data_IF_201054814434
#
_entry.id   IF_201054814434
#
_cell.length_a   1.000
_cell.length_b   1.000
_cell.length_c   1.000
_cell.angle_alpha   90.00
_cell.angle_beta   90.00
_cell.angle_gamma   90.00
#
_symmetry.space_group_name_H-M   'P 1'
#
loop_
_entity.id
_entity.type
_entity.pdbx_description
1 polymer ?
#
# COMPACT_ATOMS: atom_id res chain seq x y z
N UNK A 1 31.45 22.36 2.31
CA UNK A 1 29.92 22.86 1.57
C UNK A 1 29.31 21.66 1.44
N UNK A 2 29.89 20.88 1.40
CA UNK A 2 29.64 19.18 0.91
C UNK A 2 28.71 18.56 2.37
N UNK A 3 29.49 18.91 3.54
CA UNK A 3 28.98 18.23 4.70
C UNK A 3 27.12 18.37 4.92
N UNK A 4 27.13 19.84 4.71
CA UNK A 4 25.53 20.40 5.08
C UNK A 4 24.86 19.79 4.50
N UNK A 5 24.80 19.70 2.75
CA UNK A 5 24.17 18.85 2.05
C UNK A 5 23.52 17.26 2.35
N UNK A 6 25.22 16.60 2.57
CA UNK A 6 25.23 14.97 3.08
C UNK A 6 24.19 15.16 4.59
N UNK A 7 24.49 15.56 5.13
CA UNK A 7 23.84 15.89 6.72
C UNK A 7 22.06 16.36 6.73
N UNK A 8 21.64 16.51 5.55
CA UNK A 8 20.51 17.07 5.11
C UNK A 8 19.82 15.94 4.82
N UNK A 9 20.70 15.54 4.26
CA UNK A 9 20.17 14.34 3.03
C UNK A 9 19.62 13.00 4.55
N UNK A 10 20.55 12.58 5.17
CA UNK A 10 20.84 11.93 6.12
C UNK A 10 19.75 11.99 7.14
N UNK A 11 19.63 12.99 7.44
CA UNK A 11 17.95 13.97 8.13
C UNK A 11 16.87 13.51 7.40
N UNK A 12 16.91 14.33 6.52
CA UNK A 12 15.46 13.89 5.44
C UNK A 12 15.35 12.38 5.52
N UNK A 13 16.32 11.39 5.06
CA UNK A 13 15.83 10.02 5.10
C UNK A 13 15.70 9.22 6.43
N UNK A 14 16.29 9.92 7.97
CA UNK A 14 15.64 9.46 8.88
C UNK A 14 13.78 9.87 9.29
N UNK A 15 14.31 11.31 8.74
CA UNK A 15 12.51 11.57 8.85
C UNK A 15 11.78 10.51 8.67
N UNK A 16 11.96 10.42 7.37
CA UNK A 16 11.06 9.38 6.13
C UNK A 16 11.05 8.21 6.98
N UNK A 17 12.23 7.77 7.34
CA UNK A 17 11.84 6.26 7.99
C UNK A 17 10.88 6.07 9.44
N UNK A 18 11.18 7.08 10.20
CA UNK A 18 10.36 7.32 11.61
C UNK A 18 8.61 7.44 10.93
N UNK A 19 8.72 8.41 9.72
CA UNK A 19 7.34 8.47 9.05
C UNK A 19 6.53 6.99 8.97
N UNK A 20 7.41 7.12 8.03
CA UNK A 20 6.58 4.78 6.95
C UNK A 20 6.41 4.15 9.17
N UNK A 21 7.35 3.91 9.95
CA UNK A 21 6.78 3.28 10.99
C UNK A 21 5.67 3.51 11.71
N UNK A 22 5.38 5.30 11.88
CA UNK A 22 4.56 5.85 12.60
C UNK A 22 3.24 5.70 11.46
N UNK A 23 3.20 5.76 10.28
CA UNK A 23 1.98 5.36 9.37
C UNK A 23 1.89 3.92 9.22
N UNK A 24 2.82 2.83 9.47
CA UNK A 24 2.36 1.31 9.63
C UNK A 24 2.03 1.06 10.82
N UNK A 25 2.21 1.42 12.23
CA UNK A 25 1.84 1.59 13.24
C UNK A 25 0.56 2.18 13.20
N UNK A 26 0.14 3.29 12.70
CA UNK A 26 -1.49 4.20 12.49
C UNK A 26 -2.24 2.74 12.17
N UNK A 27 -1.61 2.43 10.73
CA UNK A 27 -2.72 1.52 9.59
C UNK A 27 -3.17 0.04 10.94
N UNK A 28 -2.08 -0.46 11.37
CA UNK A 28 -2.41 -1.32 12.33
C UNK A 28 -3.23 -0.82 13.19
N UNK A 29 -3.26 0.22 14.18
CA UNK A 29 -3.69 0.79 15.36
C UNK A 29 -5.44 1.05 15.47
N UNK A 30 -5.64 1.61 13.86
CA UNK A 30 -6.73 1.43 13.06
C UNK A 30 -7.65 0.84 12.41
N UNK A 31 -6.90 -0.78 12.02
CA UNK A 31 -7.36 -1.80 11.70
C UNK A 31 -7.50 -2.43 12.60
N UNK A 32 -7.16 -2.74 13.80
CA UNK A 32 -7.49 -3.07 15.19
C UNK A 32 -8.56 -2.62 16.03
N UNK A 33 -8.56 -1.09 16.06
CA UNK A 33 -9.45 -0.38 16.56
C UNK A 33 -11.15 -0.58 15.97
N UNK A 34 -11.10 -0.33 14.61
CA UNK A 34 -12.30 -0.83 13.78
C UNK A 34 -12.75 -2.02 14.18
N UNK A 35 -11.87 -2.98 14.13
CA UNK A 35 -12.49 -4.60 14.42
C UNK A 35 -13.12 -4.21 15.95
N UNK A 36 -12.58 -3.59 16.92
CA UNK A 36 -13.07 -3.91 18.43
C UNK A 36 -14.46 -2.88 18.41
N UNK A 37 -14.77 -2.30 17.54
CA UNK A 37 -15.76 -0.71 17.36
C UNK A 37 -16.21 -1.08 15.91
N UNK A 38 -17.95 -1.64 16.14
CA UNK A 38 -18.78 -2.44 15.66
C UNK A 38 -19.04 -1.25 14.54
N UNK A 39 -19.20 0.24 15.32
CA UNK A 39 -19.78 1.33 14.27
C UNK A 39 -18.68 1.79 13.12
N UNK A 40 -17.39 1.55 14.01
CA UNK A 40 -16.28 1.95 12.88
C UNK A 40 -16.25 1.00 11.98
N UNK A 41 -16.54 -0.42 11.79
CA UNK A 41 -16.05 -1.09 10.74
C UNK A 41 -17.79 -0.64 9.97
N UNK A 42 -18.72 -0.72 10.68
CA UNK A 42 -19.95 -0.31 9.76
C UNK A 42 -19.74 1.09 8.68
N UNK A 43 -19.03 1.98 9.27
CA UNK A 43 -19.00 3.23 8.71
C UNK A 43 -17.52 3.15 7.05
N UNK A 44 -16.80 2.27 7.47
CA UNK A 44 -15.74 1.86 6.81
C UNK A 44 -15.95 0.90 5.59
N UNK A 45 -17.12 0.00 6.04
CA UNK A 45 -17.99 -0.54 5.19
C UNK A 45 -18.83 0.35 4.22
N UNK A 46 -19.63 1.56 4.91
CA UNK A 46 -20.24 2.40 4.08
C UNK A 46 -19.67 2.96 3.44
N UNK A 47 -18.48 3.59 3.66
CA UNK A 47 -17.24 4.75 2.69
C UNK A 47 -16.89 3.64 1.50
N UNK A 48 -16.89 2.53 1.93
CA UNK A 48 -16.20 1.15 0.63
C UNK A 48 -17.47 0.80 -0.12
N UNK A 49 -18.64 0.91 0.50
CA UNK A 49 -19.85 -0.01 -0.29
C UNK A 49 -21.21 1.15 -0.26
N UNK A 50 -20.96 2.29 -0.27
CA UNK A 50 -21.95 2.99 -0.48
C UNK A 50 -23.45 2.86 0.77
N UNK A 51 -24.56 2.93 -0.04
CA UNK A 51 -25.78 3.24 0.61
C UNK A 51 -25.79 1.13 1.24
N UNK A 52 -25.53 0.23 0.38
CA UNK A 52 -25.57 -1.02 -0.29
C UNK A 52 -24.76 -1.43 1.08
N UNK A 53 -24.52 -0.78 2.34
CA UNK A 53 -23.58 -1.31 3.14
C UNK A 53 -24.36 -1.03 4.82
N UNK A 54 -25.75 -0.15 4.39
CA UNK A 54 -26.91 0.07 5.36
C UNK A 54 -27.88 -1.39 5.87
N UNK A 55 -28.02 -2.27 5.08
CA UNK A 55 -29.08 -3.46 4.97
C UNK A 55 -28.10 -4.62 5.68
N UNK A 56 -27.33 -4.66 5.71
CA UNK A 56 -26.27 -5.67 6.42
C UNK A 56 -26.59 -6.01 8.20
N UNK A 57 -26.79 -7.79 7.79
CA UNK A 57 -26.79 -7.89 9.45
C UNK A 57 -24.80 -8.37 9.76
N UNK A 58 -24.34 -7.53 10.30
CA UNK A 58 -23.26 -7.99 10.78
C UNK A 58 -23.18 -9.10 12.03
N UNK A 59 -23.09 -10.10 11.45
CA UNK A 59 -22.85 -11.56 12.00
C UNK A 59 -21.40 -11.54 12.53
N UNK A 60 -21.07 -11.95 13.49
CA UNK A 60 -19.37 -11.88 13.93
C UNK A 60 -18.78 -12.65 12.66
N UNK A 61 -19.49 -13.53 11.94
CA UNK A 61 -18.80 -14.92 10.77
C UNK A 61 -18.80 -13.15 9.65
N UNK A 62 -20.02 -12.60 9.09
CA UNK A 62 -19.93 -11.78 8.25
C UNK A 62 -18.52 -11.00 8.39
N UNK A 63 -18.19 -10.56 9.61
CA UNK A 63 -17.78 -9.20 10.04
C UNK A 63 -15.72 -10.05 9.83
N UNK A 64 -15.95 -10.80 10.31
CA UNK A 64 -14.09 -11.80 10.57
C UNK A 64 -14.25 -11.93 8.59
N UNK A 65 -15.13 -12.69 7.93
CA UNK A 65 -14.92 -12.57 6.57
C UNK A 65 -14.49 -11.46 5.41
N UNK A 66 -15.29 -10.05 6.17
CA UNK A 66 -14.98 -8.67 5.67
C UNK A 66 -13.53 -8.35 6.30
N UNK A 67 -13.57 -8.52 7.23
CA UNK A 67 -12.04 -8.26 7.57
C UNK A 67 -10.85 -8.85 7.09
N UNK A 68 -10.90 -10.22 6.40
CA UNK A 68 -10.09 -11.50 6.18
C UNK A 68 -9.97 -10.64 4.61
N UNK A 69 -10.77 -10.01 3.77
CA UNK A 69 -11.26 -9.35 2.46
C UNK A 69 -10.41 -7.95 2.71
N UNK A 70 -10.24 -7.40 3.73
CA UNK A 70 -9.74 -5.87 3.79
C UNK A 70 -8.12 -5.92 4.20
N UNK A 71 -7.83 -7.49 4.77
CA UNK A 71 -6.48 -7.58 5.32
C UNK A 71 -5.75 -7.74 4.32
N UNK A 72 -6.21 -8.02 3.25
CA UNK A 72 -5.01 -8.07 2.03
C UNK A 72 -4.46 -6.90 1.35
N UNK A 73 -5.39 -6.03 1.03
CA UNK A 73 -4.67 -4.56 0.60
C UNK A 73 -4.13 -3.72 1.71
N UNK A 74 -4.55 -4.36 3.11
CA UNK A 74 -3.54 -3.52 3.71
C UNK A 74 -2.51 -4.22 4.53
N UNK A 75 -2.26 -5.11 4.05
CA UNK A 75 -0.95 -6.12 4.00
C UNK A 75 -0.39 -6.04 2.76
N UNK A 76 -0.59 -5.47 1.33
CA UNK A 76 0.38 -5.28 0.34
C UNK A 76 0.57 -3.41 0.55
N UNK A 77 -0.26 -2.85 1.73
CA UNK A 77 -0.01 -1.69 1.54
C UNK A 77 1.06 -1.39 2.79
N UNK A 78 1.14 -2.37 4.01
CA UNK A 78 2.32 -2.56 4.66
C UNK A 78 3.69 -2.84 4.15
N UNK A 79 3.61 -3.85 3.30
CA UNK A 79 4.51 -4.71 3.01
C UNK A 79 5.40 -2.70 1.93
N UNK A 80 4.60 -2.73 1.03
CA UNK A 80 5.33 -1.42 0.35
C UNK A 80 6.24 -0.64 1.31
N UNK A 81 5.16 0.01 2.27
CA UNK A 81 5.77 0.67 3.69
C UNK A 81 7.07 0.46 4.16
N UNK A 82 7.22 -1.21 4.47
CA UNK A 82 8.09 -1.95 5.01
C UNK A 82 9.67 -1.66 3.89
N UNK A 83 8.69 -1.64 2.42
CA UNK A 83 9.98 -1.76 1.53
C UNK A 83 10.98 -0.48 1.04
N UNK A 84 9.78 1.39 1.57
CA UNK A 84 10.50 2.23 1.54
C UNK A 84 10.70 2.78 2.39
N UNK A 85 10.50 2.34 4.03
CA UNK A 85 11.32 2.47 5.04
C UNK A 85 12.65 1.99 4.70
N UNK A 86 12.73 0.80 3.93
CA UNK A 86 14.46 0.18 3.74
C UNK A 86 15.29 0.89 3.07
N UNK A 87 14.20 1.79 2.30
CA UNK A 87 15.07 2.89 0.98
C UNK A 87 15.58 4.16 1.52
N UNK A 88 15.07 4.48 2.32
CA UNK A 88 15.42 5.69 3.50
C UNK A 88 16.30 5.24 4.20
N UNK A 89 16.39 4.02 4.42
CA UNK A 89 17.59 3.87 5.48
C UNK A 89 18.61 3.37 4.58
N UNK A 90 18.86 2.96 3.27
CA UNK A 90 20.03 2.93 2.59
C UNK A 90 20.06 4.23 1.97
N UNK A 91 19.54 5.09 1.64
CA UNK A 91 20.17 6.59 1.63
C UNK A 91 20.71 7.39 2.80
N UNK A 92 20.01 7.43 4.13
CA UNK A 92 20.74 7.47 4.95
C UNK A 92 22.23 7.54 5.49
N UNK A 93 22.83 5.79 4.80
CA UNK A 93 23.57 5.52 4.82
C UNK A 93 24.93 6.26 3.70
N UNK A 94 24.06 6.80 2.46
CA UNK A 94 24.85 7.43 1.66
C UNK A 94 24.50 6.51 0.26
N UNK A 95 23.90 5.28 0.76
CA UNK A 95 23.73 4.31 -0.66
C UNK A 95 22.98 4.14 -1.61
N UNK A 96 22.79 5.72 -1.99
CA UNK A 96 21.55 5.84 -2.96
C UNK A 96 21.37 5.27 -4.23
N UNK A 97 22.66 4.66 -4.62
CA UNK A 97 22.00 4.14 -5.98
C UNK A 97 22.67 2.37 -5.98
N UNK A 98 22.76 2.16 -4.67
CA UNK A 98 22.77 0.68 -4.58
C UNK A 98 21.77 -0.15 -5.59
N UNK A 99 22.00 -1.11 -5.80
CA UNK A 99 21.10 -2.31 -6.36
C UNK A 99 19.88 -2.35 -5.30
N UNK A 100 20.18 -2.51 -3.75
CA UNK A 100 19.67 -2.85 -3.15
C UNK A 100 18.43 -1.51 -2.74
N UNK A 101 19.13 -0.41 -3.32
CA UNK A 101 18.05 0.59 -3.21
C UNK A 101 16.77 0.62 -4.09
N UNK A 102 17.60 -0.05 -5.41
CA UNK A 102 16.87 0.57 -6.68
C UNK A 102 15.27 -0.70 -6.52
N UNK A 103 16.34 -2.39 -5.91
CA UNK A 103 15.04 -2.98 -5.62
C UNK A 103 13.97 -2.54 -4.65
N UNK A 104 14.52 -2.04 -3.53
CA UNK A 104 13.62 -1.24 -2.47
C UNK A 104 12.33 -0.45 -3.16
N UNK A 105 12.57 0.53 -4.20
CA UNK A 105 11.61 1.07 -4.56
C UNK A 105 10.82 0.19 -5.74
N UNK A 106 11.27 -0.68 -6.21
CA UNK A 106 10.63 -1.21 -7.06
C UNK A 106 9.56 -2.39 -6.37
N UNK A 107 10.32 -2.94 -5.05
CA UNK A 107 9.28 -3.25 -4.55
C UNK A 107 7.78 -2.63 -3.84
N UNK A 108 8.48 -1.12 -3.29
CA UNK A 108 7.05 0.07 -3.15
C UNK A 108 6.44 0.16 -4.52
N UNK A 109 6.96 0.57 -5.60
CA UNK A 109 6.45 0.88 -6.83
C UNK A 109 5.32 -0.60 -7.23
N UNK A 110 5.60 -1.60 -7.36
CA UNK A 110 4.74 -2.57 -7.49
C UNK A 110 3.75 -2.81 -6.28
N UNK A 111 4.00 -2.38 -4.98
CA UNK A 111 2.84 -2.44 -4.12
C UNK A 111 1.84 -1.35 -4.24
N UNK A 112 2.24 -0.13 -4.23
CA UNK A 112 1.14 1.02 -5.10
C UNK A 112 1.12 0.53 -6.14
N UNK A 113 1.28 -0.37 -7.28
CA UNK A 113 0.68 -0.72 -8.34
C UNK A 113 -0.49 -1.51 -8.48
N UNK A 114 -0.37 -2.65 -7.87
CA UNK A 114 -1.58 -3.51 -6.99
C UNK A 114 -2.13 -3.08 -6.39
N UNK A 115 -2.19 -2.16 -5.59
CA UNK A 115 -3.88 -1.68 -5.21
C UNK A 115 -4.91 -0.87 -6.26
N UNK A 116 -4.07 -1.05 -7.64
CA UNK A 116 -5.34 -0.69 -8.61
C UNK A 116 -6.12 -1.78 -9.20
N UNK A 117 -5.85 -3.15 -8.64
CA UNK A 117 -6.58 -3.90 -9.09
C UNK A 117 -7.54 -4.34 -7.72
N UNK A 118 -6.48 -4.06 -6.97
CA UNK A 118 -6.53 -4.57 -5.28
C UNK A 118 -8.10 -3.73 -4.93
N UNK A 119 -8.64 -2.21 -5.31
CA UNK A 119 -9.69 -1.51 -4.98
C UNK A 119 -10.84 -2.33 -5.51
N UNK A 120 -11.12 -2.32 -7.03
CA UNK A 120 -12.22 -2.96 -7.08
C UNK A 120 -12.39 -4.62 -7.18
N UNK A 121 -11.56 -5.45 -6.90
CA UNK A 121 -11.48 -6.82 -6.17
C UNK A 121 -11.88 -6.64 -5.24
N UNK A 122 -11.76 -5.86 -4.04
CA UNK A 122 -12.02 -6.08 -2.20
C UNK A 122 -13.01 -5.11 -2.30
N UNK A 123 -13.78 -4.33 -3.31
CA UNK A 123 -15.27 -3.70 -3.06
C UNK A 123 -16.35 -5.15 -3.88
N UNK A 124 -15.86 -5.62 -4.36
CA UNK A 124 -16.40 -6.66 -5.31
C UNK A 124 -16.70 -8.09 -4.27
N UNK A 125 -15.59 -8.06 -3.66
CA UNK A 125 -15.56 -9.19 -2.27
C UNK A 125 -16.09 -8.67 -1.09
N UNK A 126 -15.77 -7.46 -1.02
CA UNK A 126 -16.91 -6.96 -0.06
C UNK A 126 -18.26 -7.23 -0.14
N UNK A 127 -19.00 -6.95 -1.33
CA UNK A 127 -20.43 -7.07 -1.65
C UNK A 127 -21.25 -8.56 -1.78
N UNK A 128 -19.92 -9.12 -1.89
CA UNK A 128 -20.26 -10.60 -1.84
C UNK A 128 -20.38 -11.39 -0.66
N UNK A 129 -19.42 -11.24 0.20
CA UNK A 129 -18.68 -11.60 1.65
C UNK A 129 -20.70 -11.24 2.12
N UNK A 130 -21.17 -9.95 2.31
CA UNK A 130 -22.15 -9.11 2.85
C UNK A 130 -23.18 -9.68 2.29
N UNK A 131 -23.51 -9.74 0.67
CA UNK A 131 -24.85 -10.28 0.28
C UNK A 131 -24.89 -11.62 0.40
N UNK A 132 -23.82 -12.50 0.64
CA UNK A 132 -24.54 -14.40 0.83
C UNK A 132 -25.35 -14.15 1.67
N UNK A 133 -25.88 -13.38 2.72
CA UNK A 133 -26.84 -13.69 4.10
C UNK A 133 -28.31 -13.04 3.14
N UNK A 134 -28.47 -12.64 1.71
CA UNK A 134 -29.43 -12.30 1.36
C UNK A 134 -29.79 -13.35 0.66
N UNK A 135 -31.14 -13.41 0.72
CA UNK A 135 -32.20 -14.45 -0.45
C UNK A 135 -31.45 -14.92 -1.31
N UNK A 136 -31.63 -15.85 -2.22
CA UNK A 136 -31.03 -16.09 -3.40
C UNK A 136 -31.64 -15.31 -4.63
N UNK A 137 -31.49 -13.86 -5.63
CA UNK A 137 -32.23 -13.07 -5.97
C UNK A 137 -31.76 -11.82 -5.38
N UNK A 138 -30.87 -11.61 -4.77
CA UNK A 138 -30.78 -10.55 -3.72
C UNK A 138 -29.20 -9.89 -3.43
N UNK A 139 -28.45 -11.47 -4.16
CA UNK A 139 -26.51 -11.32 -4.11
C UNK A 139 -26.10 -9.90 -5.13
N UNK A 140 -25.56 -9.49 -4.33
CA UNK A 140 -24.58 -8.07 -5.20
C UNK A 140 -23.52 -8.80 -5.04
N UNK A 141 -23.24 -8.48 -6.55
CA UNK A 141 -21.83 -8.18 -7.02
C UNK A 141 -21.94 -6.95 -8.23
N UNK A 142 -20.71 -5.90 -7.29
CA UNK A 142 -20.18 -4.54 -7.28
C UNK A 142 -19.17 -4.35 -7.94
N UNK A 143 -18.68 -3.97 -9.28
CA UNK A 143 -17.25 -3.21 -9.27
C UNK A 143 -17.49 -1.80 -9.87
N UNK A 144 -16.64 -1.44 -8.84
CA UNK A 144 -16.46 -0.19 -8.37
C UNK A 144 -14.83 0.21 -8.71
N UNK A 145 -14.79 1.15 -10.18
CA UNK A 145 -13.83 1.62 -10.51
C UNK A 145 -13.52 3.13 -10.03
N UNK A 146 -12.45 3.44 -8.80
CA UNK A 146 -12.36 4.92 -8.48
C UNK A 146 -11.08 5.40 -9.27
N UNK A 147 -11.26 6.51 -9.01
CA UNK A 147 -10.36 8.13 -9.14
C UNK A 147 -8.41 7.03 -8.77
N UNK A 148 -8.74 6.52 -7.63
CA UNK A 148 -7.89 6.32 -7.04
C UNK A 148 -7.27 5.30 -7.63
N UNK A 149 -7.76 4.29 -7.85
CA UNK A 149 -7.35 2.98 -8.80
C UNK A 149 -6.35 3.16 -9.69
N UNK A 150 -7.18 4.40 -10.58
CA UNK A 150 -6.22 5.13 -11.61
C UNK A 150 -4.81 5.53 -11.53
N UNK A 151 -4.65 6.60 -10.18
CA UNK A 151 -3.84 6.85 -9.48
C UNK A 151 -2.86 6.19 -9.10
N UNK A 152 -3.01 5.03 -8.26
CA UNK A 152 -2.26 3.78 -7.92
C UNK A 152 -1.90 3.14 -9.15
N UNK A 153 -2.89 3.04 -10.31
CA UNK A 153 -1.83 2.62 -11.40
C UNK A 153 -1.06 3.71 -11.77
N UNK A 154 -0.88 4.63 -12.27
CA UNK A 154 -0.05 5.85 -12.92
C UNK A 154 1.22 5.66 -11.82
N UNK A 155 1.09 5.85 -10.20
CA UNK A 155 2.10 6.32 -9.75
C UNK A 155 2.91 4.66 -9.54
N UNK A 156 2.19 3.68 -9.49
CA UNK A 156 3.04 2.50 -9.45
C UNK A 156 3.88 2.50 -10.55
N UNK A 157 3.01 2.79 -11.68
CA UNK A 157 3.71 2.00 -12.87
C UNK A 157 4.95 3.40 -12.80
N UNK A 158 4.87 4.39 -12.30
CA UNK A 158 6.17 5.29 -12.90
C UNK A 158 7.27 4.74 -11.85
N UNK A 159 6.42 5.10 -10.65
CA UNK A 159 7.68 4.52 -9.65
C UNK A 159 8.30 3.03 -9.83
N UNK A 160 7.63 2.18 -10.55
CA UNK A 160 8.67 0.56 -11.24
C UNK A 160 9.36 1.00 -12.03
N UNK A 161 8.88 1.88 -13.22
CA UNK A 161 9.42 1.99 -14.33
C UNK A 161 10.96 3.03 -14.03
N UNK A 162 11.09 4.06 -12.74
CA UNK A 162 12.17 4.67 -12.51
C UNK A 162 12.34 3.51 -12.04
N UNK A 163 12.22 3.23 -10.62
CA UNK A 163 13.13 2.14 -9.87
C UNK A 163 13.96 1.42 -11.21
N UNK A 164 13.73 0.84 -11.99
CA UNK A 164 14.21 -0.38 -13.13
C UNK A 164 14.95 0.95 -14.23
N UNK A 165 14.78 1.95 -14.78
CA UNK A 165 16.26 2.80 -14.94
C UNK A 165 17.14 3.23 -13.84
N UNK A 166 16.52 3.69 -12.72
CA UNK A 166 17.83 3.56 -11.84
C UNK A 166 18.94 2.78 -11.80
N UNK A 167 18.30 1.11 -11.55
CA UNK A 167 19.14 0.23 -11.74
C UNK A 167 19.72 -0.12 -12.94
N UNK A 168 19.66 -0.23 -14.17
CA UNK A 168 20.37 0.00 -15.40
C UNK A 168 21.40 1.06 -15.25
N UNK A 169 21.01 2.35 -14.79
CA UNK A 169 21.92 3.39 -14.36
C UNK A 169 23.07 3.02 -13.21
N UNK A 170 22.46 2.20 -12.35
CA UNK A 170 23.80 1.98 -11.37
C UNK A 170 24.83 0.59 -11.96
N UNK A 171 23.89 -0.33 -12.83
CA UNK A 171 24.89 -0.98 -13.31
C UNK A 171 25.69 -0.66 -14.44
N UNK A 172 25.26 0.59 -15.06
CA UNK A 172 26.25 0.97 -16.22
C UNK A 172 27.18 1.84 -15.25
N UNK A 173 27.55 1.94 -14.44
CA UNK A 173 28.32 3.09 -13.53
C UNK A 173 29.37 2.39 -12.87
N UNK A 174 28.82 0.84 -12.05
CA UNK A 174 29.68 -0.40 -11.66
C UNK A 174 30.63 -0.90 -12.93
N UNK A 175 29.99 -0.96 -13.57
CA UNK A 175 30.72 -1.62 -15.22
C UNK A 175 32.38 -0.89 -15.84
N UNK A 176 31.35 0.62 -15.84
CA UNK A 176 32.58 1.49 -15.73
C UNK A 176 33.57 1.71 -14.90
N UNK A 177 33.52 1.62 -13.45
CA UNK A 177 34.08 1.56 -12.46
C UNK A 177 35.10 -0.12 -12.65
N UNK A 178 34.71 -0.50 -13.34
CA UNK A 178 35.63 -1.73 -13.25
C UNK A 178 36.67 -1.91 -14.35
N UNK A 179 36.76 -0.71 -14.98
CA UNK A 179 37.65 -0.95 -16.84
C UNK A 179 38.55 0.07 -16.61
N UNK A 180 38.61 0.66 -15.36
CA UNK A 180 39.93 2.44 -14.54
C UNK A 180 40.70 1.23 -13.70
#
# INVERSE_FOLDING_TARGET
MTDTALARVRRLSRTFEIVAIAGMLFIVAGAVLAFLIPDWTRNLLLARLGQTGITLPLTPATTLAAASVIAVPLGVMLYGLWAVRGLFREFARGDVFSAAACRKLEVFGLTVLAQAPLGPLTAMALALVTSLANPPGQRLLVLTLSINDYFALIVGGVLVAVARVMREAARLADENASFV
#
